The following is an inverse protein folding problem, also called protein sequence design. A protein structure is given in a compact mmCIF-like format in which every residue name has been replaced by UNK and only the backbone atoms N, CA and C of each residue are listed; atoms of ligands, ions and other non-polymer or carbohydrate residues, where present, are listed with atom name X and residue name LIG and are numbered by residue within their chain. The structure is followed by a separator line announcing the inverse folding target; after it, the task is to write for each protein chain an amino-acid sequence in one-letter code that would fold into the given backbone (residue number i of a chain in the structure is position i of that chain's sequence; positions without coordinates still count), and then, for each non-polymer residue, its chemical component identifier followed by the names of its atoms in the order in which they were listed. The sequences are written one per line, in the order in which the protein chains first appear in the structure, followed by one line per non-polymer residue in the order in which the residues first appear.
data_IF_029719909889
#
_entry.id   IF_029719909889
#
_cell.length_a   1.000
_cell.length_b   1.000
_cell.length_c   1.000
_cell.angle_alpha   90.00
_cell.angle_beta   90.00
_cell.angle_gamma   90.00
#
_symmetry.space_group_name_H-M   'P 1'
#
loop_
_entity.id
_entity.type
_entity.pdbx_description
1 polymer ?
#
# COMPACT_ATOMS: atom_id res chain seq x y z
N UNK A 1 61.33 1.62 54.01
CA UNK A 1 60.79 0.63 55.43
C UNK A 1 59.01 0.56 54.48
N UNK A 2 58.91 -0.62 53.81
CA UNK A 2 58.69 -1.58 54.19
C UNK A 2 58.38 -2.21 55.16
N UNK A 3 56.87 -3.14 54.15
CA UNK A 3 56.00 -4.25 54.55
C UNK A 3 54.74 -4.32 53.94
N UNK A 4 54.32 -4.77 53.15
CA UNK A 4 54.14 -6.51 52.86
C UNK A 4 53.49 -7.03 53.54
N UNK A 5 51.82 -7.66 53.53
CA UNK A 5 51.34 -8.48 53.55
C UNK A 5 50.81 -9.13 52.47
N UNK A 6 50.55 -10.71 52.14
CA UNK A 6 50.07 -10.94 50.79
C UNK A 6 48.94 -11.80 51.64
N UNK A 7 48.69 -12.96 50.94
CA UNK A 7 47.09 -13.37 50.31
C UNK A 7 46.61 -14.35 51.48
N UNK A 8 45.26 -14.22 51.25
CA UNK A 8 44.05 -15.60 51.98
C UNK A 8 43.73 -16.00 50.66
N UNK A 9 43.93 -17.68 49.89
CA UNK A 9 44.17 -18.70 50.59
C UNK A 9 42.74 -19.38 50.32
N UNK A 10 42.97 -19.91 49.14
CA UNK A 10 41.92 -20.99 48.27
C UNK A 10 42.00 -22.55 49.38
N UNK A 11 41.33 -23.47 49.52
CA UNK A 11 41.09 -24.42 50.05
C UNK A 11 41.37 -25.48 48.89
N UNK A 12 41.88 -26.58 49.03
CA UNK A 12 41.87 -27.91 48.39
C UNK A 12 41.58 -29.05 48.71
N UNK A 13 40.81 -29.53 47.69
CA UNK A 13 40.74 -31.28 47.25
C UNK A 13 39.43 -31.36 48.36
N UNK A 14 39.19 -33.36 48.14
CA UNK A 14 39.59 -33.85 46.84
C UNK A 14 38.19 -34.98 46.41
N UNK A 15 38.87 -35.79 44.83
CA UNK A 15 38.72 -37.00 44.74
C UNK A 15 37.46 -37.08 44.40
N UNK A 16 37.25 -37.60 43.11
CA UNK A 16 36.57 -39.00 42.56
C UNK A 16 35.37 -39.66 43.52
N UNK A 17 34.31 -39.40 42.05
CA UNK A 17 33.12 -40.75 42.22
C UNK A 17 33.65 -40.97 40.74
N UNK A 18 33.91 -42.02 40.10
CA UNK A 18 33.08 -42.75 39.37
C UNK A 18 32.06 -42.19 38.19
N UNK A 19 32.95 -42.97 37.00
CA UNK A 19 32.23 -42.75 35.78
C UNK A 19 31.35 -44.44 35.94
N UNK A 20 30.29 -43.68 35.80
CA UNK A 20 28.77 -44.90 34.96
C UNK A 20 28.87 -44.81 33.44
N UNK A 21 29.16 -45.45 32.61
CA UNK A 21 28.54 -45.50 31.60
C UNK A 21 26.83 -44.85 30.97
N UNK A 22 26.34 -44.21 31.05
CA UNK A 22 25.13 -43.83 30.64
C UNK A 22 25.15 -44.27 29.30
N UNK A 23 23.80 -45.29 28.89
CA UNK A 23 23.43 -45.75 27.63
C UNK A 23 23.46 -44.94 26.75
N UNK A 24 24.09 -44.61 25.69
CA UNK A 24 24.10 -43.77 24.53
C UNK A 24 22.51 -43.89 24.23
N UNK A 25 21.75 -43.01 24.15
CA UNK A 25 20.22 -42.92 23.77
C UNK A 25 20.67 -42.73 22.30
N UNK A 26 20.14 -43.12 21.08
CA UNK A 26 19.91 -42.99 20.07
C UNK A 26 19.45 -41.78 19.59
N UNK A 27 20.16 -40.30 18.98
CA UNK A 27 20.33 -39.51 18.56
C UNK A 27 19.06 -40.07 17.64
N UNK A 28 17.41 -39.31 17.42
CA UNK A 28 16.79 -39.92 16.35
C UNK A 28 17.43 -38.87 15.41
N UNK A 29 17.58 -39.58 14.13
CA UNK A 29 18.06 -39.13 13.44
C UNK A 29 16.92 -38.16 12.34
N UNK A 30 17.52 -36.91 12.02
CA UNK A 30 16.21 -36.14 11.76
C UNK A 30 15.82 -36.00 10.43
N UNK A 31 15.44 -37.31 9.86
CA UNK A 31 15.28 -37.32 8.63
C UNK A 31 14.20 -38.00 8.01
N UNK A 32 12.79 -37.66 9.14
CA UNK A 32 11.56 -38.46 8.86
C UNK A 32 10.63 -37.44 9.03
N UNK A 33 10.89 -36.53 9.56
CA UNK A 33 10.09 -35.51 9.85
C UNK A 33 9.25 -34.34 8.83
N UNK A 34 9.92 -34.35 8.00
CA UNK A 34 9.74 -33.99 6.29
C UNK A 34 8.76 -34.42 5.49
N UNK A 35 8.05 -35.07 5.50
CA UNK A 35 7.49 -35.48 4.62
C UNK A 35 5.49 -35.24 4.53
N UNK A 36 5.01 -34.04 5.23
CA UNK A 36 3.60 -33.15 5.46
C UNK A 36 3.77 -32.38 5.10
N UNK A 37 4.60 -31.51 4.89
CA UNK A 37 4.64 -30.03 4.53
C UNK A 37 3.84 -30.20 3.16
N UNK A 38 3.24 -28.77 2.80
CA UNK A 38 2.29 -29.27 1.56
C UNK A 38 3.21 -28.91 0.48
N UNK A 39 3.12 -29.42 -0.92
CA UNK A 39 3.96 -29.19 -1.51
C UNK A 39 4.05 -27.61 -1.92
N UNK A 40 5.10 -26.82 -2.79
CA UNK A 40 4.40 -25.75 -3.01
C UNK A 40 3.47 -25.57 -4.20
N UNK A 41 3.57 -26.58 -5.06
CA UNK A 41 2.01 -26.64 -6.15
C UNK A 41 1.18 -27.15 -4.92
N UNK A 42 0.98 -27.84 -4.02
CA UNK A 42 -0.21 -27.66 -3.58
C UNK A 42 -1.37 -26.65 -2.39
N UNK A 43 0.24 -25.62 -2.14
CA UNK A 43 -0.24 -24.73 -1.78
C UNK A 43 -0.85 -22.98 -2.88
N UNK A 44 0.12 -23.76 -4.21
CA UNK A 44 -0.98 -22.57 -4.71
C UNK A 44 -2.22 -23.23 -5.07
N UNK A 45 -2.47 -24.38 -5.48
CA UNK A 45 -3.45 -25.08 -5.72
C UNK A 45 -4.43 -24.70 -4.84
N UNK A 46 -4.67 -24.79 -3.42
CA UNK A 46 -5.31 -24.41 -1.98
C UNK A 46 -5.40 -22.86 -2.11
N UNK A 47 -4.53 -21.96 -2.60
CA UNK A 47 -4.88 -20.84 -2.63
C UNK A 47 -5.69 -19.97 -3.87
N UNK A 48 -5.74 -21.18 -5.06
CA UNK A 48 -6.53 -20.85 -6.40
C UNK A 48 -7.80 -21.42 -5.75
N UNK A 49 -8.06 -22.27 -5.40
CA UNK A 49 -9.46 -22.94 -4.62
C UNK A 49 -10.23 -21.73 -3.85
N UNK A 50 -9.35 -21.47 -3.13
CA UNK A 50 -9.91 -20.45 -1.81
C UNK A 50 -10.06 -18.99 -2.99
N UNK A 51 -9.51 -18.84 -3.69
CA UNK A 51 -9.45 -17.88 -4.36
C UNK A 51 -11.04 -17.29 -5.20
N UNK A 52 -11.43 -18.55 -5.75
CA UNK A 52 -12.44 -18.96 -6.40
C UNK A 52 -13.59 -19.16 -5.92
N UNK A 53 -13.85 -19.45 -4.53
CA UNK A 53 -14.56 -19.41 -3.48
C UNK A 53 -15.05 -18.39 -2.95
N UNK A 54 -14.13 -17.33 -2.74
CA UNK A 54 -14.16 -15.76 -2.56
C UNK A 54 -15.24 -15.18 -3.41
N UNK A 55 -14.29 -15.68 -4.71
CA UNK A 55 -15.18 -14.94 -5.65
C UNK A 55 -16.70 -15.17 -6.40
N UNK A 56 -17.00 -16.59 -6.24
CA UNK A 56 -18.01 -16.73 -6.00
C UNK A 56 -18.79 -16.56 -4.64
N UNK A 57 -18.40 -16.54 -3.26
CA UNK A 57 -19.50 -15.40 -1.96
C UNK A 57 -19.14 -14.01 -2.40
N UNK A 58 -18.43 -13.45 -3.11
CA UNK A 58 -18.59 -11.96 -3.84
C UNK A 58 -20.22 -11.72 -4.36
N UNK A 59 -19.78 -12.76 -5.35
CA UNK A 59 -21.31 -12.47 -6.42
C UNK A 59 -22.36 -12.72 -6.04
N UNK A 60 -22.41 -14.01 -4.91
CA UNK A 60 -23.44 -14.20 -4.08
C UNK A 60 -23.79 -13.36 -3.32
N UNK A 61 -22.99 -12.25 -2.83
CA UNK A 61 -23.59 -11.20 -2.01
C UNK A 61 -23.88 -9.95 -2.55
N UNK A 62 -23.21 -9.39 -3.92
CA UNK A 62 -23.77 -8.70 -4.88
C UNK A 62 -25.12 -8.57 -5.26
N UNK A 63 -25.45 -10.55 -5.77
CA UNK A 63 -27.07 -10.95 -6.17
C UNK A 63 -28.10 -10.74 -4.96
N UNK A 64 -27.55 -11.33 -3.49
CA UNK A 64 -28.51 -11.42 -2.61
C UNK A 64 -28.66 -9.48 -1.85
N UNK A 65 -27.47 -8.57 -2.53
CA UNK A 65 -28.56 -7.14 -2.33
C UNK A 65 -29.16 -6.27 -3.29
N UNK A 66 -28.99 -7.27 -4.93
CA UNK A 66 -29.80 -6.73 -5.32
C UNK A 66 -30.86 -7.07 -5.32
N UNK A 67 -31.30 -8.25 -5.21
CA UNK A 67 -32.55 -8.66 -4.57
C UNK A 67 -33.19 -8.13 -3.69
N UNK A 68 -32.52 -8.09 -2.29
CA UNK A 68 -32.50 -6.85 -1.41
C UNK A 68 -33.39 -5.57 -1.45
N UNK A 69 -32.49 -4.87 -2.57
CA UNK A 69 -33.23 -3.52 -3.16
C UNK A 69 -34.03 -3.25 -4.14
N UNK A 70 -34.63 -4.66 -5.01
CA UNK A 70 -35.32 -4.59 -6.03
C UNK A 70 -36.87 -4.80 -4.55
N UNK A 71 -37.21 -5.71 -3.99
CA UNK A 71 -37.55 -6.36 -3.18
C UNK A 71 -38.28 -5.16 -2.11
N UNK A 72 -37.20 -4.14 -1.72
CA UNK A 72 -37.51 -2.44 -1.21
C UNK A 72 -38.68 -1.49 -2.18
N UNK A 73 -37.82 -1.65 -3.27
CA UNK A 73 -38.48 -0.80 -4.33
C UNK A 73 -39.84 -1.35 -4.80
N UNK A 74 -40.15 -2.96 -4.80
CA UNK A 74 -41.76 -3.19 -4.89
C UNK A 74 -42.55 -2.88 -3.52
N UNK A 75 -42.18 -2.83 -2.85
CA UNK A 75 -42.47 -2.78 -1.27
C UNK A 75 -43.00 -1.07 -1.44
N UNK A 76 -42.19 -0.48 -1.30
CA UNK A 76 -42.18 1.12 -1.68
C UNK A 76 -43.19 1.43 -3.06
N UNK A 77 -43.57 0.67 -4.11
CA UNK A 77 -44.02 1.42 -5.22
C UNK A 77 -45.33 0.44 -4.72
N UNK A 78 -45.17 -0.75 -4.08
CA UNK A 78 -47.08 -1.09 -3.26
C UNK A 78 -47.45 -0.03 -2.27
N UNK A 79 -46.69 0.58 -1.51
CA UNK A 79 -46.83 1.55 -0.81
C UNK A 79 -47.35 3.14 -0.98
N UNK A 80 -46.86 3.29 -2.12
CA UNK A 80 -46.97 4.16 -2.83
C UNK A 80 -48.73 4.38 -3.67
N UNK A 81 -48.82 3.22 -4.26
CA UNK A 81 -50.14 2.71 -4.26
C UNK A 81 -51.24 2.75 -4.40
N UNK A 82 -51.40 2.22 -2.73
CA UNK A 82 -51.83 2.12 -1.86
C UNK A 82 -52.33 3.21 -0.87
N UNK A 83 -51.98 4.63 -0.74
CA UNK A 83 -52.09 5.39 -0.44
C UNK A 83 -53.25 6.89 -1.11
N UNK A 84 -54.73 6.01 -1.04
CA UNK A 84 -55.60 7.19 -1.14
C UNK A 84 -56.51 7.81 -0.54
N UNK A 85 -56.06 9.36 0.56
CA UNK A 85 -56.77 9.77 1.44
C UNK A 85 -56.87 9.74 3.12
N UNK A 86 -56.39 10.42 3.52
CA UNK A 86 -57.04 11.50 3.95
C UNK A 86 -55.58 11.77 5.04
N UNK A 87 -55.89 13.59 5.03
CA UNK A 87 -55.40 14.86 5.43
C UNK A 87 -55.43 14.64 7.08
N UNK A 88 -54.68 15.06 7.87
CA UNK A 88 -54.37 15.59 8.95
C UNK A 88 -53.15 16.08 9.30
N UNK A 89 -53.41 17.31 9.27
CA UNK A 89 -52.16 18.24 10.27
C UNK A 89 -51.93 18.05 11.16
N UNK A 90 -50.58 17.97 11.76
CA UNK A 90 -50.93 18.70 13.46
C UNK A 90 -48.94 18.25 13.68
N UNK A 91 -48.51 20.13 13.63
CA UNK A 91 -47.37 20.17 14.06
C UNK A 91 -46.70 19.31 15.21
N UNK A 92 -45.43 19.09 15.49
CA UNK A 92 -44.42 18.98 16.45
C UNK A 92 -43.05 19.12 16.48
N UNK A 93 -42.37 20.28 17.58
CA UNK A 93 -41.10 20.75 17.51
C UNK A 93 -39.67 19.47 18.04
N UNK A 94 -38.37 20.09 17.59
CA UNK A 94 -37.48 18.74 17.97
C UNK A 94 -37.58 19.00 19.76
N UNK A 95 -37.53 17.36 19.98
CA UNK A 95 -36.85 17.13 21.03
C UNK A 95 -35.72 16.04 20.89
N UNK A 96 -34.16 16.56 21.48
CA UNK A 96 -33.39 15.55 21.76
C UNK A 96 -34.19 14.69 22.78
N UNK A 97 -33.51 13.14 22.63
CA UNK A 97 -32.93 12.38 24.13
C UNK A 97 -31.94 11.24 23.45
N UNK A 98 -31.25 10.83 24.31
CA UNK A 98 -30.49 9.49 24.14
C UNK A 98 -31.38 8.11 24.40
N UNK A 99 -30.54 7.05 23.66
CA UNK A 99 -30.60 5.58 23.95
C UNK A 99 -31.40 5.08 23.64
N UNK A 100 -31.52 4.39 22.52
CA UNK A 100 -31.91 2.58 23.08
C UNK A 100 -31.43 1.96 21.36
N UNK A 101 -30.82 1.03 21.45
CA UNK A 101 -30.74 0.15 20.27
C UNK A 101 -29.74 0.41 18.52
N UNK A 102 -28.81 -0.21 19.45
CA UNK A 102 -27.86 0.70 17.81
C UNK A 102 -27.76 -0.20 16.59
N UNK A 103 -28.91 0.11 15.89
CA UNK A 103 -28.79 -0.48 14.40
C UNK A 103 -27.97 1.34 13.82
N UNK A 104 -26.79 0.84 13.57
CA UNK A 104 -26.09 1.82 12.35
C UNK A 104 -27.25 2.09 11.34
N UNK A 105 -27.68 2.96 11.49
CA UNK A 105 -28.07 3.56 9.55
C UNK A 105 -27.24 3.70 8.95
N UNK A 106 -25.94 2.49 7.78
CA UNK A 106 -25.49 2.60 7.07
C UNK A 106 -25.87 3.04 5.55
N UNK A 107 -27.11 3.10 5.28
CA UNK A 107 -27.78 4.42 4.02
C UNK A 107 -27.19 5.99 4.18
N UNK A 108 -27.33 6.00 5.61
CA UNK A 108 -26.76 7.65 5.37
C UNK A 108 -24.99 8.18 5.40
N UNK A 109 -24.53 7.78 3.79
CA UNK A 109 -23.22 8.55 3.67
C UNK A 109 -22.60 9.71 4.79
N UNK A 110 -21.93 9.73 5.67
CA UNK A 110 -21.58 11.07 6.61
C UNK A 110 -20.71 11.63 5.70
N UNK A 111 -21.31 12.87 5.39
CA UNK A 111 -20.51 13.86 4.05
C UNK A 111 -19.71 14.35 4.64
N UNK A 112 -19.94 14.26 6.15
CA UNK A 112 -18.83 15.09 7.24
C UNK A 112 -17.16 14.30 6.71
N UNK A 113 -17.47 12.79 6.28
CA UNK A 113 -15.98 12.22 6.64
C UNK A 113 -15.16 12.63 5.27
N UNK A 114 -15.47 13.12 3.99
CA UNK A 114 -14.88 13.25 2.59
C UNK A 114 -13.55 14.26 2.80
N UNK A 115 -12.85 13.29 2.04
CA UNK A 115 -10.84 14.03 2.57
C UNK A 115 -10.84 15.68 1.95
N UNK A 116 -11.82 15.97 1.25
CA UNK A 116 -12.19 17.38 0.57
C UNK A 116 -12.70 18.48 1.61
N UNK A 117 -13.50 18.09 2.57
CA UNK A 117 -13.56 19.37 3.37
C UNK A 117 -12.64 20.52 4.34
N UNK A 118 -11.53 20.09 4.36
CA UNK A 118 -10.42 20.79 5.07
C UNK A 118 -10.04 22.19 3.87
N UNK A 119 -10.48 22.00 2.78
CA UNK A 119 -10.03 23.66 2.16
C UNK A 119 -11.67 24.27 1.91
N UNK A 120 -11.68 25.20 2.03
CA UNK A 120 -12.57 26.12 1.86
C UNK A 120 -13.63 25.94 0.56
N UNK A 121 -14.77 26.64 0.24
CA UNK A 121 -15.25 26.86 -0.89
C UNK A 121 -14.79 27.72 -2.10
N UNK A 122 -14.10 28.67 -1.78
CA UNK A 122 -13.37 29.67 -2.46
C UNK A 122 -11.86 29.07 -2.75
N UNK A 123 -11.33 28.18 -1.89
CA UNK A 123 -9.84 27.84 -1.99
C UNK A 123 -9.90 26.84 -2.88
N UNK A 124 -10.99 26.01 -3.40
CA UNK A 124 -11.24 25.24 -3.96
C UNK A 124 -11.34 25.81 -5.35
N UNK A 125 -12.50 27.00 -5.69
CA UNK A 125 -12.65 27.16 -6.69
C UNK A 125 -11.41 27.83 -7.05
N UNK A 126 -10.60 28.88 -6.47
CA UNK A 126 -9.11 28.81 -6.97
C UNK A 126 -8.19 27.58 -7.16
N UNK A 127 -8.19 26.47 -6.56
CA UNK A 127 -7.16 25.26 -6.64
C UNK A 127 -7.85 24.51 -8.45
N UNK A 128 -9.45 24.83 -8.40
CA UNK A 128 -10.07 24.26 -9.77
C UNK A 128 -9.67 25.44 -11.17
N UNK A 129 -9.07 26.95 -10.38
CA UNK A 129 -9.11 27.86 -11.69
C UNK A 129 -7.86 27.60 -11.99
N UNK A 130 -6.09 27.76 -11.15
CA UNK A 130 -4.95 27.07 -11.12
C UNK A 130 -4.99 25.81 -12.24
N UNK A 131 -5.95 24.71 -11.69
CA UNK A 131 -5.47 23.31 -12.69
C UNK A 131 -6.26 23.74 -14.21
N UNK A 132 -7.23 24.50 -14.73
CA UNK A 132 -7.53 24.94 -15.55
C UNK A 132 -6.61 25.78 -16.17
N UNK A 133 -6.29 26.40 -15.75
CA UNK A 133 -5.02 27.55 -16.06
C UNK A 133 -3.51 26.85 -16.93
N UNK A 134 -3.23 25.33 -16.06
CA UNK A 134 -2.35 24.16 -16.66
C UNK A 134 -2.55 23.56 -16.84
N UNK A 135 -3.85 22.93 -16.93
CA UNK A 135 -4.13 22.23 -18.07
C UNK A 135 -4.07 22.90 -19.76
N UNK A 136 -4.65 24.20 -19.65
CA UNK A 136 -4.38 25.07 -21.22
C UNK A 136 -3.13 25.64 -21.58
N UNK A 137 -2.10 25.76 -20.95
CA UNK A 137 -0.50 25.80 -20.94
C UNK A 137 0.13 24.17 -21.39
N UNK A 138 -0.72 23.07 -21.01
CA UNK A 138 -0.12 21.83 -21.44
C UNK A 138 -0.72 21.01 -22.17
N UNK A 139 -1.83 21.57 -22.71
CA UNK A 139 -2.69 21.18 -23.65
C UNK A 139 -1.83 21.50 -25.08
N UNK A 140 -1.89 20.24 -26.01
CA UNK A 140 -0.76 20.48 -27.24
C UNK A 140 -1.91 21.49 -28.06
N UNK A 141 -0.59 21.93 -28.76
CA UNK A 141 -1.00 22.48 -29.79
C UNK A 141 -2.00 22.46 -30.87
N UNK A 142 -3.16 23.06 -31.21
CA UNK A 142 -3.68 22.41 -31.95
C UNK A 142 -3.44 22.09 -33.33
N UNK A 143 -3.62 20.93 -33.78
CA UNK A 143 -2.55 20.53 -35.01
C UNK A 143 -3.09 21.05 -36.04
N UNK A 144 -2.40 22.02 -36.45
CA UNK A 144 -2.79 22.91 -37.81
C UNK A 144 -3.06 21.93 -38.77
N UNK A 145 -4.37 21.64 -40.06
CA UNK A 145 -4.09 20.99 -41.11
C UNK A 145 -3.14 21.47 -41.81
N UNK A 146 -2.55 20.20 -42.34
CA UNK A 146 -1.10 20.73 -42.78
C UNK A 146 -1.48 21.43 -44.42
N UNK A 147 -0.59 22.20 -44.74
CA UNK A 147 -1.47 23.29 -45.89
C UNK A 147 -1.13 22.13 -47.42
N UNK A 148 -2.64 22.00 -48.00
CA UNK A 148 -2.42 21.16 -49.04
C UNK A 148 -1.68 21.34 -50.15
N UNK A 149 -1.03 20.19 -50.50
CA UNK A 149 -0.09 20.04 -51.65
C UNK A 149 -0.42 21.23 -52.69
N UNK A 150 0.95 22.29 -52.62
CA UNK A 150 0.48 23.02 -54.33
C UNK A 150 1.57 22.29 -54.67
N UNK A 151 0.72 21.16 -55.67
CA UNK A 151 1.22 20.45 -56.41
C UNK A 151 1.58 21.64 -57.52
N UNK A 152 3.24 21.50 -57.95
CA UNK A 152 4.12 22.34 -58.88
C UNK A 152 3.84 22.49 -60.46
N UNK A 153 3.89 24.04 -60.92
CA UNK A 153 4.23 23.92 -62.55
C UNK A 153 5.24 24.86 -62.27
N UNK A 154 6.30 24.51 -63.55
CA UNK A 154 7.34 25.54 -64.05
C UNK A 154 8.32 26.21 -63.42
N UNK A 155 9.54 25.43 -63.06
CA UNK A 155 10.77 25.98 -63.92
C UNK A 155 11.70 24.86 -63.95
N UNK A 156 11.63 24.66 -64.93
CA UNK A 156 13.10 23.95 -65.91
C UNK A 156 13.79 24.78 -66.15
N UNK A 157 15.14 24.22 -66.38
CA UNK A 157 16.57 25.15 -66.64
C UNK A 157 17.16 26.12 -65.53
N UNK A 158 18.20 25.00 -65.09
CA UNK A 158 20.04 25.68 -65.36
C UNK A 158 20.79 24.31 -65.00
N UNK A 159 20.66 23.36 -65.64
CA UNK A 159 22.35 22.66 -65.72
C UNK A 159 23.33 22.74 -64.98
N UNK A 160 24.10 21.69 -64.73
CA UNK A 160 25.64 21.32 -64.26
C UNK A 160 26.30 22.07 -63.48
N UNK A 161 26.55 20.88 -62.89
CA UNK A 161 28.52 20.60 -62.17
C UNK A 161 28.15 20.40 -60.92
N UNK A 162 29.01 19.32 -60.44
CA UNK A 162 29.85 18.49 -60.89
C UNK A 162 30.09 16.76 -59.90
N UNK A 163 29.86 15.97 -60.58
CA UNK A 163 30.70 14.55 -59.66
C UNK A 163 31.08 14.93 -58.25
N UNK A 164 31.28 13.35 -57.32
CA UNK A 164 30.70 12.43 -57.54
C UNK A 164 31.27 11.24 -56.20
N UNK A 165 30.82 9.63 -56.28
CA UNK A 165 31.08 8.96 -55.61
C UNK A 165 30.25 7.81 -54.59
N UNK A 166 29.73 7.03 -55.57
CA UNK A 166 29.46 5.64 -55.30
C UNK A 166 29.74 5.27 -53.50
N UNK A 167 28.66 4.87 -52.84
CA UNK A 167 28.17 3.43 -53.01
C UNK A 167 27.18 2.68 -51.99
N UNK A 168 25.85 2.51 -52.56
CA UNK A 168 25.83 1.17 -52.04
C UNK A 168 25.65 0.17 -50.90
N UNK A 169 23.89 0.40 -50.92
CA UNK A 169 23.65 -0.91 -50.19
C UNK A 169 22.82 -0.46 -49.21
N UNK A 170 21.35 -0.69 -48.91
CA UNK A 170 20.94 -0.79 -47.13
C UNK A 170 19.47 0.03 -47.82
N UNK A 171 18.66 -0.13 -48.12
CA UNK A 171 17.11 -0.27 -47.72
C UNK A 171 16.75 -0.81 -46.53
N UNK A 172 17.00 0.13 -45.49
CA UNK A 172 16.35 -0.66 -44.27
C UNK A 172 15.12 0.11 -44.14
N UNK A 173 14.21 -0.69 -44.63
CA UNK A 173 12.29 -0.23 -43.88
C UNK A 173 12.33 -0.41 -42.77
N UNK A 174 12.11 1.44 -42.30
CA UNK A 174 12.13 2.07 -40.85
C UNK A 174 10.20 1.22 -40.78
N UNK A 175 10.07 -0.13 -41.07
CA UNK A 175 8.84 -0.79 -40.36
C UNK A 175 8.53 -0.15 -38.73
N UNK A 176 7.89 0.29 -38.80
CA UNK A 176 6.95 0.66 -37.27
C UNK A 176 6.48 -0.27 -36.72
N UNK A 177 7.85 -1.46 -36.77
CA UNK A 177 6.95 -2.00 -34.91
C UNK A 177 8.02 -1.17 -34.17
N UNK A 178 6.31 0.19 -33.75
CA UNK A 178 6.53 0.69 -32.47
C UNK A 178 5.88 -0.54 -31.37
N UNK A 179 7.11 -1.27 -30.78
CA UNK A 179 7.20 -2.19 -29.90
C UNK A 179 6.22 -1.27 -29.06
N UNK A 180 5.60 -2.50 -28.25
CA UNK A 180 4.35 -2.22 -27.40
C UNK A 180 4.83 -2.01 -26.15
N UNK A 181 5.93 -0.95 -26.01
CA UNK A 181 6.50 -0.70 -24.41
C UNK A 181 5.78 0.41 -23.81
N UNK A 182 4.72 0.45 -24.16
CA UNK A 182 3.84 1.21 -23.60
C UNK A 182 2.35 0.52 -22.63
N UNK A 183 2.36 -0.65 -23.31
CA UNK A 183 0.79 -1.69 -22.65
C UNK A 183 1.62 -1.94 -21.07
N UNK A 184 2.93 -2.47 -20.97
CA UNK A 184 3.64 -3.23 -19.77
C UNK A 184 3.60 -2.54 -18.59
N UNK A 185 3.34 -0.63 -18.56
CA UNK A 185 3.39 -0.23 -17.25
C UNK A 185 1.85 0.65 -16.96
N UNK A 186 1.02 0.18 -17.92
CA UNK A 186 -0.12 0.28 -17.54
C UNK A 186 -1.42 -0.92 -16.71
N UNK A 187 -0.39 -2.39 -17.20
CA UNK A 187 -0.54 -3.22 -16.08
C UNK A 187 -0.64 -2.86 -14.83
N UNK A 188 -2.10 -2.47 -14.51
CA UNK A 188 -2.12 -2.23 -13.29
C UNK A 188 -1.11 -1.03 -11.85
N UNK A 189 -1.64 0.38 -12.72
CA UNK A 189 -1.09 1.46 -11.39
C UNK A 189 -1.43 1.59 -10.58
N UNK A 190 -1.23 0.20 -9.59
CA UNK A 190 -0.90 0.28 -7.83
C UNK A 190 -0.91 0.95 -7.16
N UNK A 191 -1.47 2.02 -7.36
CA UNK A 191 -1.34 3.52 -6.45
C UNK A 191 -0.97 3.13 -4.77
N UNK A 192 0.56 3.55 -4.39
CA UNK A 192 1.25 3.87 -3.59
C UNK A 192 0.32 3.93 -2.27
N UNK A 193 -0.90 4.79 -2.74
CA UNK A 193 -1.80 5.20 -1.42
C UNK A 193 -2.56 4.25 -0.80
N UNK A 194 -2.55 3.05 -1.53
CA UNK A 194 -3.96 1.77 -0.95
C UNK A 194 -2.33 0.89 -0.23
N UNK A 195 -1.30 1.01 -0.66
CA UNK A 195 -0.19 0.34 0.07
C UNK A 195 0.39 0.93 1.52
N UNK A 196 -0.13 1.02 2.44
CA UNK A 196 0.39 1.79 3.61
C UNK A 196 1.92 1.20 3.98
N UNK A 197 3.04 1.46 4.42
CA UNK A 197 4.20 1.11 4.57
C UNK A 197 3.98 0.30 6.05
N UNK A 198 2.84 0.51 7.01
CA UNK A 198 2.49 -0.33 8.20
C UNK A 198 1.68 -1.32 7.72
N UNK A 199 1.21 -1.50 6.85
CA UNK A 199 0.70 -3.01 6.69
C UNK A 199 1.76 -4.00 6.10
N UNK A 200 3.07 -3.95 6.04
CA UNK A 200 4.39 -4.72 5.75
C UNK A 200 5.66 -4.62 6.58
N UNK A 201 5.35 -4.20 7.78
CA UNK A 201 6.07 -3.95 9.17
C UNK A 201 5.86 -4.91 10.01
N UNK A 202 7.47 -5.12 10.07
CA UNK A 202 7.56 -6.69 11.41
C UNK A 202 8.37 -6.56 12.26
N UNK A 203 7.97 -7.10 13.42
CA UNK A 203 8.40 -7.28 14.41
C UNK A 203 9.65 -7.81 14.80
N UNK A 204 10.55 -8.63 13.52
CA UNK A 204 11.79 -9.13 13.73
C UNK A 204 12.49 -8.18 13.54
N UNK A 205 12.43 -6.89 13.48
CA UNK A 205 13.97 -6.22 13.50
C UNK A 205 13.48 -5.34 15.08
N UNK A 206 12.42 -5.54 15.69
CA UNK A 206 11.97 -4.87 17.00
C UNK A 206 12.92 -5.55 18.21
N UNK A 207 13.65 -4.60 18.92
CA UNK A 207 14.65 -5.22 20.27
C UNK A 207 13.40 -5.27 21.44
N UNK A 208 12.30 -4.30 21.45
CA UNK A 208 11.60 -4.37 22.74
C UNK A 208 9.82 -4.21 22.86
N UNK A 209 9.09 -4.69 23.75
CA UNK A 209 7.90 -4.48 23.37
C UNK A 209 7.57 -2.68 23.33
N UNK A 210 6.13 -2.47 22.44
CA UNK A 210 5.98 -1.37 22.84
C UNK A 210 5.60 -0.50 24.03
N UNK A 211 5.51 -0.95 25.12
CA UNK A 211 5.53 -0.92 26.55
C UNK A 211 6.70 -0.47 26.87
N UNK A 212 7.69 -1.38 26.91
CA UNK A 212 9.24 -1.39 27.40
C UNK A 212 9.89 -0.29 26.60
N UNK A 213 9.66 0.00 25.06
CA UNK A 213 10.05 1.46 24.80
C UNK A 213 9.68 2.62 25.80
N UNK A 214 8.28 2.30 25.84
CA UNK A 214 7.81 3.89 26.52
C UNK A 214 8.40 4.27 28.05
N UNK A 215 8.79 2.97 28.72
CA UNK A 215 9.31 2.63 30.36
C UNK A 215 10.69 3.07 30.30
N UNK A 216 11.18 2.87 29.04
CA UNK A 216 12.87 2.83 28.95
C UNK A 216 13.46 4.01 28.59
N UNK A 217 12.48 4.67 27.23
CA UNK A 217 12.89 5.83 26.28
C UNK A 217 11.54 6.48 26.24
N UNK A 218 11.84 7.86 26.34
CA UNK A 218 10.33 9.02 25.91
C UNK A 218 10.99 9.73 24.84
N UNK A 219 11.64 9.83 24.33
CA UNK A 219 12.23 10.60 23.27
C UNK A 219 12.87 9.98 21.77
N UNK A 220 12.58 10.46 20.84
CA UNK A 220 12.40 9.80 19.92
C UNK A 220 12.36 10.68 18.55
N UNK A 221 12.65 10.23 17.69
CA UNK A 221 12.05 11.36 15.79
C UNK A 221 11.67 10.96 14.93
N UNK A 222 10.71 11.50 14.53
CA UNK A 222 9.29 11.71 13.47
C UNK A 222 9.55 12.18 12.31
N UNK A 223 9.28 12.49 11.37
CA UNK A 223 8.91 12.68 10.41
C UNK A 223 7.78 14.11 10.09
N UNK A 224 8.00 15.34 9.81
CA UNK A 224 7.30 16.39 9.94
C UNK A 224 7.86 17.27 8.72
N UNK A 225 6.18 17.21 8.53
CA UNK A 225 5.87 18.25 7.07
C UNK A 225 6.36 19.88 7.32
N UNK A 226 6.89 20.56 6.89
CA UNK A 226 7.09 22.15 6.93
C UNK A 226 7.84 22.78 5.81
N UNK A 227 6.88 23.73 5.40
CA UNK A 227 7.30 24.78 4.33
C UNK A 227 7.40 24.13 3.50
N UNK A 228 6.74 22.53 2.87
CA UNK A 228 6.66 22.53 1.78
C UNK A 228 7.67 20.74 1.37
N UNK A 229 8.62 20.36 2.64
CA UNK A 229 9.42 19.40 2.95
C UNK A 229 9.25 18.47 4.19
N UNK A 230 9.69 16.92 4.04
CA UNK A 230 9.54 16.39 5.14
C UNK A 230 10.77 16.22 5.57
N UNK A 231 10.77 16.61 6.79
CA UNK A 231 12.30 16.45 7.68
C UNK A 231 12.01 15.48 9.14
N UNK A 232 13.27 15.30 9.46
CA UNK A 232 12.91 14.48 10.78
C UNK A 232 12.99 15.44 11.28
N UNK A 233 12.12 15.50 12.77
CA UNK A 233 12.34 16.30 13.88
C UNK A 233 11.96 15.50 15.09
N UNK A 234 12.84 15.68 16.58
CA UNK A 234 12.91 15.36 17.79
C UNK A 234 11.56 15.27 18.34
N UNK A 235 10.76 14.01 18.81
CA UNK A 235 9.64 14.22 19.67
C UNK A 235 9.70 13.64 20.20
N UNK A 236 8.39 13.64 21.45
CA UNK A 236 8.76 13.45 22.97
C UNK A 236 7.33 12.35 22.83
N UNK A 237 6.98 10.92 23.22
CA UNK A 237 6.53 9.83 22.79
C UNK A 237 5.95 9.84 24.48
N UNK A 238 4.21 10.41 24.23
CA UNK A 238 3.38 10.29 25.70
C UNK A 238 2.91 9.10 25.97
N UNK A 239 2.11 8.16 25.30
CA UNK A 239 1.51 6.94 25.12
C UNK A 239 1.53 6.23 23.99
N UNK A 240 1.41 5.14 24.61
CA UNK A 240 0.72 4.17 23.37
C UNK A 240 -0.54 3.26 23.45
N UNK A 241 -1.33 3.61 22.19
CA UNK A 241 -2.76 2.70 22.32
C UNK A 241 -2.49 1.45 21.69
N UNK A 242 -2.56 0.43 22.10
CA UNK A 242 -2.51 -0.73 21.80
C UNK A 242 -3.91 -1.31 20.84
N UNK A 243 -5.13 -0.62 20.76
CA UNK A 243 -6.11 -1.16 19.96
C UNK A 243 -5.84 -0.06 18.55
N UNK A 244 -5.12 0.77 18.53
CA UNK A 244 -4.34 1.38 17.56
C UNK A 244 -2.89 1.06 17.02
N UNK A 245 -2.29 0.54 17.46
CA UNK A 245 -0.92 0.04 17.25
C UNK A 245 0.09 1.81 16.78
N UNK A 246 -0.65 2.48 17.61
CA UNK A 246 0.07 3.87 17.84
C UNK A 246 0.44 4.91 19.05
N UNK A 247 1.58 5.10 18.66
CA UNK A 247 2.22 6.15 19.65
C UNK A 247 1.99 8.01 19.38
N UNK A 248 2.00 8.45 20.65
CA UNK A 248 1.22 9.63 20.98
C UNK A 248 2.54 10.19 21.15
N UNK A 249 2.81 10.93 20.09
CA UNK A 249 4.18 11.86 19.90
C UNK A 249 3.83 13.41 20.59
N UNK A 250 4.77 14.56 20.41
CA UNK A 250 4.09 15.96 20.89
C UNK A 250 5.67 15.83 19.98
N UNK A 251 6.01 17.25 19.06
CA UNK A 251 7.52 17.83 18.74
C UNK A 251 7.89 18.72 19.68
N UNK A 252 8.90 18.69 20.06
CA UNK A 252 9.74 19.52 20.97
C UNK A 252 9.56 21.03 19.61
N UNK A 253 9.27 22.20 20.68
CA UNK A 253 8.77 23.48 20.52
C UNK A 253 7.29 23.24 19.70
N UNK A 254 6.38 22.92 19.64
CA UNK A 254 5.19 22.44 19.36
C UNK A 254 4.62 21.80 20.41
N UNK A 255 3.02 22.23 21.11
CA UNK A 255 2.16 21.59 22.10
C UNK A 255 1.32 20.42 20.59
N UNK A 256 1.52 20.75 19.72
CA UNK A 256 1.06 19.71 18.82
C UNK A 256 1.22 18.36 18.69
N UNK A 257 0.12 17.52 19.12
CA UNK A 257 0.18 16.46 19.56
C UNK A 257 0.35 15.13 17.85
N UNK A 258 0.67 14.44 17.65
CA UNK A 258 0.16 13.37 16.65
C UNK A 258 0.65 11.97 16.72
N UNK A 259 -0.55 10.94 16.52
CA UNK A 259 -0.81 9.90 16.45
C UNK A 259 0.26 9.24 15.41
N UNK A 260 1.39 8.22 15.39
CA UNK A 260 2.22 7.42 14.60
C UNK A 260 2.60 6.15 14.68
N UNK A 261 2.29 5.59 13.96
CA UNK A 261 2.93 4.34 13.74
C UNK A 261 4.31 3.65 14.15
N UNK A 262 4.71 2.82 14.64
CA UNK A 262 6.18 2.23 14.90
C UNK A 262 7.20 2.95 13.47
N UNK A 263 6.63 2.16 12.66
CA UNK A 263 7.79 2.47 10.97
C UNK A 263 7.58 4.19 10.91
N UNK A 264 7.06 4.83 11.30
CA UNK A 264 7.05 6.56 11.12
C UNK A 264 8.23 7.24 12.46
N UNK A 265 8.80 6.52 13.54
CA UNK A 265 9.04 6.41 14.65
C UNK A 265 10.21 5.53 15.32
N UNK A 266 11.73 6.56 14.94
CA UNK A 266 12.58 5.93 15.53
C UNK A 266 12.68 6.69 16.76
N UNK A 267 13.65 5.68 17.77
CA UNK A 267 13.89 5.91 19.25
C UNK A 267 15.47 6.45 19.09
N UNK A 268 15.46 6.80 20.34
CA UNK A 268 17.23 7.21 20.21
C UNK A 268 17.95 6.63 21.02
N UNK A 269 17.62 5.51 21.38
CA UNK A 269 18.66 4.36 21.81
C UNK A 269 18.41 3.45 20.34
N UNK A 270 17.57 3.51 19.47
CA UNK A 270 17.68 2.56 18.42
C UNK A 270 18.94 3.24 17.34
N UNK A 271 20.15 1.83 16.90
CA UNK A 271 20.21 2.45 16.36
C UNK A 271 20.13 2.80 14.73
N UNK A 272 20.59 3.68 14.16
CA UNK A 272 19.95 4.35 12.80
C UNK A 272 19.65 3.01 11.77
N UNK A 273 20.75 2.18 11.91
CA UNK A 273 20.82 1.08 10.29
C UNK A 273 19.94 0.23 10.80
N UNK A 274 19.22 -0.07 12.09
CA UNK A 274 18.65 -0.77 12.51
C UNK A 274 17.39 -0.61 12.12
N UNK A 275 16.92 0.21 12.23
CA UNK A 275 15.58 1.25 12.27
C UNK A 275 15.21 1.30 10.14
N UNK A 276 16.18 1.55 9.74
CA UNK A 276 16.49 2.02 8.27
C UNK A 276 16.84 0.36 7.59
N UNK A 277 16.86 -0.69 8.15
CA UNK A 277 16.97 -1.82 7.77
C UNK A 277 15.24 -2.42 7.99
N UNK A 278 14.93 -2.69 8.82
CA UNK A 278 13.35 -2.56 8.94
C UNK A 278 12.67 -1.87 7.77
N UNK A 279 12.45 -0.26 7.60
CA UNK A 279 12.07 0.55 6.51
C UNK A 279 12.09 -0.48 5.11
N UNK A 280 13.46 -0.96 5.22
CA UNK A 280 13.85 -1.12 3.68
C UNK A 280 13.45 -2.52 3.62
N UNK A 281 13.14 -3.76 4.51
CA UNK A 281 12.32 -4.35 4.72
C UNK A 281 11.28 -4.43 4.27
N UNK A 282 10.04 -3.65 5.43
CA UNK A 282 8.70 -3.13 4.94
C UNK A 282 8.26 -2.78 3.32
N UNK A 283 9.83 -2.13 2.62
CA UNK A 283 9.30 -1.29 1.58
C UNK A 283 9.53 -3.06 0.37
N UNK A 284 10.40 -3.92 0.85
CA UNK A 284 10.75 -4.70 0.36
C UNK A 284 9.45 -5.63 -0.15
N UNK A 285 9.02 -5.95 0.72
CA UNK A 285 7.79 -7.09 1.12
C UNK A 285 6.41 -6.00 0.52
N UNK A 286 6.42 -4.87 0.57
CA UNK A 286 5.09 -3.84 -0.26
C UNK A 286 5.56 -3.84 -1.75
N UNK A 287 6.54 -4.20 -2.14
CA UNK A 287 7.21 -4.31 -3.72
C UNK A 287 6.74 -5.49 -4.44
N UNK A 288 7.39 -6.52 -3.44
CA UNK A 288 6.92 -8.15 -3.57
C UNK A 288 5.25 -8.26 -3.55
N UNK A 289 4.13 -7.68 -2.70
CA UNK A 289 3.09 -7.61 -2.69
C UNK A 289 2.64 -7.14 -4.08
N UNK A 290 3.21 -6.31 -4.38
CA UNK A 290 2.62 -5.54 -5.50
C UNK A 290 2.75 -6.25 -6.83
N UNK A 291 4.18 -6.95 -6.99
CA UNK A 291 4.93 -7.77 -7.82
C UNK A 291 3.46 -8.72 -8.34
N UNK A 292 3.44 -9.40 -6.73
CA UNK A 292 1.96 -10.48 -6.83
C UNK A 292 1.03 -10.00 -7.52
N UNK A 293 0.55 -9.10 -7.27
CA UNK A 293 -0.77 -8.18 -7.31
C UNK A 293 -0.75 -8.29 -9.01
N UNK A 294 0.25 -7.50 -9.27
CA UNK A 294 0.60 -7.78 -10.97
C UNK A 294 0.54 -8.94 -11.89
N UNK A 295 1.14 -9.71 -11.38
CA UNK A 295 1.09 -11.18 -11.71
C UNK A 295 -0.19 -11.96 -11.87
N UNK A 296 -0.87 -12.08 -10.53
CA UNK A 296 -2.29 -12.57 -10.49
C UNK A 296 -3.43 -11.47 -11.50
N UNK A 297 -2.76 -10.30 -11.54
CA UNK A 297 -4.15 -9.38 -12.52
C UNK A 297 -3.64 -9.81 -14.15
N UNK A 298 -2.77 -10.21 -14.37
CA UNK A 298 -1.96 -10.84 -15.79
C UNK A 298 -2.25 -12.15 -15.90
N UNK A 299 -2.15 -13.13 -15.26
CA UNK A 299 -2.72 -14.08 -14.76
C UNK A 299 -4.47 -14.14 -15.41
N UNK A 300 -4.83 -13.40 -14.52
CA UNK A 300 -6.68 -13.34 -15.06
C UNK A 300 -7.19 -12.80 -16.25
N UNK A 301 -6.18 -11.84 -16.79
CA UNK A 301 -6.30 -11.50 -18.16
C UNK A 301 -5.67 -11.96 -19.14
N UNK A 302 -5.30 -13.18 -18.97
CA UNK A 302 -4.66 -13.98 -20.26
C UNK A 302 -6.06 -15.52 -19.99
N UNK A 303 -6.39 -15.19 -20.99
CA UNK A 303 -7.74 -16.23 -21.40
C UNK A 303 -6.44 -17.51 -21.73
N UNK A 304 -7.78 -18.73 -21.56
CA UNK A 304 -7.36 -20.23 -21.13
C UNK A 304 -7.08 -20.75 -22.79
N UNK A 305 -7.56 -20.01 -23.91
CA UNK A 305 -7.40 -20.26 -25.14
C UNK A 305 -5.35 -19.85 -25.46
N UNK A 306 -4.98 -18.88 -25.14
CA UNK A 306 -3.87 -18.31 -25.62
C UNK A 306 -2.71 -19.29 -24.91
N UNK A 307 -2.74 -19.64 -23.81
CA UNK A 307 -1.96 -20.95 -23.04
C UNK A 307 -1.86 -21.87 -23.66
N UNK A 308 -2.75 -22.60 -24.51
CA UNK A 308 -2.88 -23.75 -25.23
C UNK A 308 -2.59 -24.07 -26.41
N UNK A 309 -2.11 -22.57 -27.18
CA UNK A 309 -1.33 -22.85 -28.54
C UNK A 309 -0.49 -22.55 -28.47
N UNK A 310 0.32 -22.63 -27.53
CA UNK A 310 2.20 -22.95 -27.68
C UNK A 310 2.79 -23.83 -26.52
N UNK A 311 1.74 -25.11 -26.92
CA UNK A 311 2.06 -26.35 -26.76
C UNK A 311 2.26 -27.43 -27.74
#
# INVERSE_FOLDING_TARGET
MAQSRPPEDFPPGPDALEASPTPVAASPSPEAAEMDAPTPEQQLLARFRLHKQHRREKEARVQQTRLAAASRASRSAAAASGATTKASSRATKPSARFGAQGVVDLSRVDHHNRPHRWKGADELVREHERRAQQQQLSSAAPIRPYPGKLRGQALQEATEATAGTSTRGGKRQEDATKAPADEDDELLQLDQSQFPLHLFDSDEFEAHSPDEWLACERLGASPYFFQGEWRWRSCAIRSYDAGREQYLVQFQGSDRQKWVRRINLRFESEAPAAFERRVAAARARREEAKAMLRFDDFLARQDASQLRAMG
#
